data_IF_389314239157
#
_entry.id   IF_389314239157
#
_cell.length_a   1.000
_cell.length_b   1.000
_cell.length_c   1.000
_cell.angle_alpha   90.00
_cell.angle_beta   90.00
_cell.angle_gamma   90.00
#
_symmetry.space_group_name_H-M   'P 1'
#
loop_
_entity.id
_entity.type
_entity.pdbx_description
1 polymer ?
#
# COMPACT_ATOMS: atom_id res chain seq x y z
N UNK A 1 -12.05 5.22 -5.93
CA UNK A 1 -11.39 4.40 -4.64
C UNK A 1 -12.34 4.65 -3.67
N UNK A 2 -12.48 3.83 -2.31
CA UNK A 2 -12.81 4.24 -1.23
C UNK A 2 -11.76 5.15 -0.31
N UNK A 3 -13.39 6.43 0.25
CA UNK A 3 -12.11 7.58 -0.25
C UNK A 3 -11.34 7.33 1.43
N UNK A 4 -12.40 6.85 2.40
CA UNK A 4 -11.81 5.88 3.57
C UNK A 4 -10.17 4.74 3.81
N UNK A 5 -10.25 4.23 2.76
CA UNK A 5 -9.60 3.02 2.11
C UNK A 5 -7.95 4.03 1.65
N UNK A 6 -8.35 5.01 1.00
CA UNK A 6 -7.90 6.31 0.14
C UNK A 6 -6.65 6.65 1.31
N UNK A 7 -7.11 6.93 2.47
CA UNK A 7 -7.04 8.03 3.26
C UNK A 7 -6.01 7.17 4.03
N UNK A 8 -6.07 6.14 5.27
CA UNK A 8 -5.25 5.36 5.47
C UNK A 8 -3.95 4.30 4.37
N UNK A 9 -4.36 4.20 3.54
CA UNK A 9 -3.18 3.82 2.52
C UNK A 9 -2.36 5.58 2.37
N UNK A 10 -2.51 6.62 1.95
CA UNK A 10 -1.73 7.79 2.18
C UNK A 10 -1.25 7.86 2.82
N UNK A 11 -1.83 7.76 4.11
CA UNK A 11 -1.74 8.06 5.70
C UNK A 11 0.14 6.92 6.29
N UNK A 12 -0.22 5.58 5.79
CA UNK A 12 0.61 4.61 6.04
C UNK A 12 2.14 4.77 4.71
N UNK A 13 1.98 5.21 3.72
CA UNK A 13 2.93 5.15 2.98
C UNK A 13 3.75 6.49 3.24
N UNK A 14 2.93 7.73 3.83
CA UNK A 14 3.90 8.63 4.43
C UNK A 14 4.72 8.80 5.67
N UNK A 15 4.26 7.39 6.28
CA UNK A 15 4.76 7.05 7.30
C UNK A 15 6.41 6.39 7.04
N UNK A 16 5.71 5.40 6.88
CA UNK A 16 6.75 4.30 5.98
C UNK A 16 6.71 4.04 4.00
N UNK A 17 8.06 4.04 3.14
CA UNK A 17 7.26 3.45 1.68
C UNK A 17 6.73 2.00 1.96
N UNK A 18 5.56 1.89 1.52
CA UNK A 18 4.69 0.94 1.84
C UNK A 18 4.81 -0.33 0.67
N UNK A 19 5.23 -1.79 1.37
CA UNK A 19 5.17 -2.68 0.49
C UNK A 19 3.70 -3.34 -0.07
N UNK A 20 3.68 -4.22 -1.16
CA UNK A 20 2.58 -5.12 -1.25
C UNK A 20 1.34 -5.32 -0.28
N UNK A 21 2.50 -5.71 0.63
CA UNK A 21 1.49 -6.58 2.15
C UNK A 21 0.42 -4.99 2.61
N UNK A 22 0.54 -4.06 2.53
CA UNK A 22 0.51 -2.66 2.91
C UNK A 22 -1.04 -2.19 2.17
N UNK A 23 -0.98 -2.45 0.70
CA UNK A 23 -2.32 -2.62 -0.40
C UNK A 23 -3.14 -3.55 0.12
N UNK A 24 -2.83 -5.06 0.25
CA UNK A 24 -3.36 -6.08 0.17
C UNK A 24 -4.29 -6.02 1.50
N UNK A 25 -3.43 -5.46 2.29
CA UNK A 25 -4.29 -5.31 4.19
C UNK A 25 -5.21 -4.55 3.88
N UNK A 26 -4.92 -3.41 3.04
CA UNK A 26 -6.17 -2.05 3.13
C UNK A 26 -7.57 -2.84 2.07
N UNK A 27 -7.29 -3.29 0.96
CA UNK A 27 -8.20 -3.67 0.02
C UNK A 27 -8.92 -5.26 0.78
N UNK A 28 -8.23 -5.97 1.70
CA UNK A 28 -8.97 -7.09 2.28
C UNK A 28 -10.16 -6.14 3.53
N UNK A 29 -10.16 -5.51 3.95
CA UNK A 29 -10.53 -4.54 4.61
C UNK A 29 -11.48 -4.00 4.35
N UNK A 30 -11.00 -3.00 3.28
CA UNK A 30 -12.26 -1.78 2.85
C UNK A 30 -13.00 -2.35 1.65
N UNK A 31 -12.81 -3.87 0.91
CA UNK A 31 -12.87 -3.97 0.16
C UNK A 31 -13.43 -6.09 0.07
N UNK A 32 -13.82 -6.41 1.02
CA UNK A 32 -13.60 -8.12 1.58
C UNK A 32 -14.37 -9.01 0.26
N UNK A 33 -15.40 -8.38 -0.15
CA UNK A 33 -15.97 -9.02 -1.06
C UNK A 33 -15.59 -8.91 -2.73
N UNK A 34 -14.31 -7.83 -2.76
CA UNK A 34 -13.91 -7.57 -4.28
C UNK A 34 -12.33 -7.96 -3.87
N UNK A 35 -12.29 -8.68 -3.05
CA UNK A 35 -10.56 -9.09 -2.73
C UNK A 35 -9.87 -9.78 -3.68
N UNK A 36 -8.92 -9.47 -4.65
CA UNK A 36 -8.40 -10.28 -5.18
C UNK A 36 -7.29 -9.51 -5.45
N UNK A 37 -5.83 -10.51 -5.72
CA UNK A 37 -4.10 -10.04 -5.83
C UNK A 37 -4.26 -8.72 -7.48
N UNK A 38 -4.98 -8.97 -8.25
CA UNK A 38 -5.39 -8.24 -9.32
C UNK A 38 -6.01 -7.16 -9.13
N UNK A 39 -6.96 -7.06 -8.06
CA UNK A 39 -7.36 -5.69 -7.82
C UNK A 39 -6.91 -4.94 -6.61
N UNK A 40 -6.00 -5.97 -6.09
CA UNK A 40 -4.94 -4.73 -4.98
C UNK A 40 -3.96 -4.57 -6.26
N UNK A 41 -3.51 -4.94 -7.49
CA UNK A 41 -2.33 -4.86 -8.16
C UNK A 41 -3.32 -3.14 -9.70
N UNK A 42 -4.75 -3.08 -9.15
CA UNK A 42 -5.37 -2.17 -9.85
C UNK A 42 -5.01 -1.17 -8.81
N UNK A 43 -5.30 -1.09 -7.54
CA UNK A 43 -5.01 -0.63 -6.65
C UNK A 43 -4.17 0.77 -6.79
N UNK A 44 -2.97 -0.32 -6.95
CA UNK A 44 -1.34 0.26 -6.72
C UNK A 44 -1.68 1.26 -8.12
N UNK A 45 -1.88 0.49 -9.28
CA UNK A 45 -1.98 1.20 -10.59
C UNK A 45 -2.99 2.60 -10.17
N UNK A 46 -4.48 2.81 -9.86
CA UNK A 46 -4.82 3.78 -9.47
C UNK A 46 -4.35 4.91 -8.69
N UNK A 47 -3.79 4.32 -7.71
CA UNK A 47 -2.49 5.61 -6.45
C UNK A 47 -1.45 6.08 -7.46
N UNK A 48 -1.27 5.23 -8.37
CA UNK A 48 0.16 5.53 -9.24
C UNK A 48 -0.39 6.88 -10.37
N UNK A 49 -1.58 6.33 -11.14
CA UNK A 49 -1.75 6.96 -11.99
C UNK A 49 -2.41 8.58 -11.32
N UNK A 50 -3.26 8.53 -10.22
CA UNK A 50 -3.63 9.44 -9.39
C UNK A 50 -2.09 10.45 -9.12
N UNK A 51 -0.95 10.08 -9.67
CA UNK A 51 0.30 11.01 -9.22
C UNK A 51 0.41 10.59 -7.70
N UNK A 52 -0.01 9.68 -6.83
CA UNK A 52 0.41 10.33 -5.22
C UNK A 52 1.20 9.35 -4.69
N UNK A 53 1.64 8.06 -5.48
CA UNK A 53 2.83 7.16 -5.48
C UNK A 53 3.53 7.51 -6.68
N UNK A 54 5.15 7.02 -6.10
CA UNK A 54 5.89 6.74 -7.04
C UNK A 54 6.13 4.72 -6.93
N UNK A 55 6.47 4.31 -8.08
CA UNK A 55 6.83 2.89 -7.73
C UNK A 55 8.70 2.71 -7.94
N UNK A 56 8.74 1.72 -6.96
CA UNK A 56 10.65 1.63 -7.24
C UNK A 56 10.50 0.52 -6.34
N UNK A 57 12.05 -0.02 -5.74
CA UNK A 57 12.27 -0.93 -5.10
C UNK A 57 13.76 -0.89 -4.53
N UNK A 58 14.17 -1.72 -3.66
CA UNK A 58 15.48 -1.91 -3.48
C UNK A 58 16.19 -3.05 -4.58
N UNK A 59 17.33 -2.45 -4.85
CA UNK A 59 17.75 -3.08 -6.38
C UNK A 59 18.86 -4.39 -5.23
N UNK A 60 18.72 -4.98 -4.26
CA UNK A 60 19.64 -5.88 -3.31
C UNK A 60 21.20 -5.38 -2.60
N UNK A 61 21.64 -6.43 -2.44
CA UNK A 61 23.39 -6.04 -2.22
C UNK A 61 23.21 -4.41 -1.38
N UNK A 62 22.67 -4.16 -0.41
CA UNK A 62 22.34 -3.64 0.69
C UNK A 62 22.73 -1.55 -0.13
N UNK A 63 22.07 -1.35 -1.31
CA UNK A 63 21.81 -0.32 -1.62
C UNK A 63 20.42 0.45 -1.52
N UNK A 64 20.11 1.51 -1.76
CA UNK A 64 19.01 2.33 -1.27
C UNK A 64 17.82 2.02 -2.60
N UNK A 65 16.65 2.61 -1.44
CA UNK A 65 15.71 1.75 -2.61
C UNK A 65 15.89 2.98 -3.95
N UNK A 66 15.29 2.70 -4.92
CA UNK A 66 15.45 3.50 -6.17
C UNK A 66 14.48 3.16 -6.99
N UNK A 67 13.71 4.95 -7.49
CA UNK A 67 12.65 4.52 -8.06
C UNK A 67 12.69 3.86 -9.61
N UNK A 68 11.84 3.37 -10.17
CA UNK A 68 11.38 2.94 -11.19
C UNK A 68 11.12 3.76 -12.43
N UNK A 69 12.54 4.36 -13.27
CA UNK A 69 12.08 5.26 -14.39
C UNK A 69 11.66 4.63 -16.24
N UNK A 70 10.05 3.70 -15.34
CA UNK A 70 9.55 3.12 -16.82
C UNK A 70 7.85 3.63 -16.45
N UNK A 71 7.53 3.01 -17.88
CA UNK A 71 5.83 2.87 -17.47
C UNK A 71 5.26 3.11 -16.45
N UNK A 72 3.67 2.77 -16.46
CA UNK A 72 2.78 2.57 -14.81
C UNK A 72 2.45 1.18 -15.39
N UNK A 73 2.53 1.05 -16.61
CA UNK A 73 2.28 -0.98 -17.00
C UNK A 73 3.64 -2.04 -16.90
N UNK A 74 4.78 -1.02 -16.94
CA UNK A 74 5.71 -1.98 -17.08
C UNK A 74 6.22 -1.64 -15.05
N UNK A 75 5.53 -0.88 -14.58
CA UNK A 75 5.78 -1.08 -13.14
C UNK A 75 4.91 -1.86 -12.61
N UNK A 76 3.97 -2.38 -13.05
CA UNK A 76 2.85 -2.75 -12.60
C UNK A 76 3.34 -4.46 -13.25
N UNK A 77 3.30 -4.38 -13.77
CA UNK A 77 4.05 -5.97 -14.43
C UNK A 77 4.91 -6.55 -13.51
N UNK A 78 6.48 -5.58 -13.27
CA UNK A 78 7.24 -5.99 -12.57
C UNK A 78 6.49 -6.20 -11.14
N UNK A 79 5.57 -5.64 -10.62
CA UNK A 79 5.07 -6.53 -9.15
C UNK A 79 4.45 -7.68 -9.37
N UNK A 80 3.74 -7.52 -10.65
CA UNK A 80 2.95 -8.83 -10.77
C UNK A 80 3.66 -10.48 -11.22
N UNK A 81 4.82 -9.88 -11.83
CA UNK A 81 5.31 -11.15 -12.33
C UNK A 81 6.76 -11.07 -11.71
N UNK A 82 7.48 -10.59 -10.71
CA UNK A 82 8.66 -10.45 -10.15
C UNK A 82 9.49 -9.39 -11.13
N UNK A 83 10.42 -9.09 -9.75
CA UNK A 83 11.72 -8.25 -10.30
C UNK A 83 13.32 -8.19 -9.61
N UNK A 84 14.42 -8.35 -10.54
CA UNK A 84 15.53 -8.26 -9.85
C UNK A 84 15.62 -9.42 -8.33
N UNK A 85 14.75 -10.64 -9.48
CA UNK A 85 15.10 -12.15 -8.56
C UNK A 85 14.51 -12.26 -7.00
N UNK A 86 13.71 -11.10 -7.32
CA UNK A 86 11.78 -11.26 -5.90
C UNK A 86 10.97 -11.88 -6.81
N UNK A 87 9.98 -12.56 -6.74
CA UNK A 87 9.08 -13.37 -7.44
C UNK A 87 7.75 -12.35 -7.10
N UNK A 88 6.74 -12.47 -8.39
CA UNK A 88 5.76 -11.48 -8.39
C UNK A 88 4.85 -11.90 -7.47
N UNK A 89 3.83 -10.63 -7.48
CA UNK A 89 3.05 -10.73 -6.28
C UNK A 89 1.83 -11.58 -6.78
N UNK A 90 1.82 -12.07 -7.83
CA UNK A 90 0.97 -13.12 -8.30
C UNK A 90 1.06 -14.15 -8.41
N UNK A 91 2.47 -14.91 -7.93
CA UNK A 91 2.73 -16.38 -7.71
C UNK A 91 3.58 -16.45 -6.01
N UNK A 92 3.74 -15.15 -5.85
CA UNK A 92 4.07 -15.65 -3.96
C UNK A 92 3.45 -16.09 -3.64
N UNK A 93 4.10 -17.26 -2.03
CA UNK A 93 3.04 -18.13 -1.48
C UNK A 93 2.47 -16.86 -0.30
N UNK A 94 1.11 -16.55 -0.05
CA UNK A 94 0.14 -16.01 0.96
C UNK A 94 1.05 -15.87 2.19
N UNK A 95 1.78 -16.59 2.57
CA UNK A 95 2.93 -16.38 3.78
C UNK A 95 3.68 -15.83 3.69
N UNK A 96 4.57 -15.36 2.43
CA UNK A 96 5.15 -14.73 2.07
C UNK A 96 5.52 -13.01 1.77
N UNK A 97 3.80 -12.94 1.37
CA UNK A 97 3.37 -11.67 1.11
C UNK A 97 3.31 -10.33 2.02
N UNK A 98 3.76 -11.02 3.19
CA UNK A 98 4.10 -10.05 4.11
C UNK A 98 5.53 -9.69 4.18
N UNK A 99 6.49 -10.17 3.83
CA UNK A 99 8.04 -10.01 3.71
C UNK A 99 8.54 -9.68 2.54
N UNK A 100 7.64 -9.44 1.57
CA UNK A 100 7.87 -9.03 0.13
C UNK A 100 8.75 -7.86 -0.22
N UNK A 101 9.79 -7.97 -0.51
CA UNK A 101 10.14 -6.38 -1.16
C UNK A 101 10.22 -6.16 -2.98
N UNK A 102 9.01 -6.85 -3.13
CA UNK A 102 8.98 -7.12 -4.68
C UNK A 102 8.72 -5.31 -5.40
N UNK A 103 8.41 -4.61 -3.93
CA UNK A 103 8.16 -3.23 -4.88
C UNK A 103 8.13 -2.38 -3.31
N UNK A 104 8.07 -1.44 -3.18
CA UNK A 104 7.62 -0.38 -2.03
C UNK A 104 7.55 1.28 -2.82
N UNK A 105 6.08 1.47 -2.56
CA UNK A 105 5.81 2.95 -2.65
C UNK A 105 6.06 4.09 -1.68
N UNK A 106 6.90 5.00 -2.96
CA UNK A 106 7.06 6.38 -2.04
C UNK A 106 6.13 7.07 -2.21
N UNK A 107 5.41 8.31 -0.79
CA UNK A 107 4.78 9.27 -1.47
C UNK A 107 5.42 10.39 -2.34
N UNK A 108 4.54 10.79 -2.82
CA UNK A 108 4.90 11.80 -4.07
C UNK A 108 4.36 13.19 -2.93
N UNK A 109 4.91 14.44 -3.86
CA UNK A 109 4.47 15.26 -3.01
C UNK A 109 3.06 16.03 -3.18
N UNK A 110 2.74 15.08 -4.50
CA UNK A 110 0.50 15.61 -5.02
C UNK A 110 0.31 14.28 -3.72
N UNK A 111 0.60 13.56 -3.63
CA UNK A 111 -0.06 12.33 -2.03
C UNK A 111 0.26 12.79 -1.09
N UNK A 112 1.06 13.84 -0.73
CA UNK A 112 1.32 14.47 0.51
C UNK A 112 0.34 15.61 0.36
N UNK A 113 -0.05 16.75 -0.36
CA UNK A 113 -0.96 17.76 -0.47
C UNK A 113 -2.29 17.14 -0.27
N UNK A 114 -2.58 15.92 -0.62
CA UNK A 114 -4.32 15.31 -0.86
C UNK A 114 -4.11 14.63 0.44
N UNK A 115 -2.85 14.30 1.47
CA UNK A 115 -3.32 13.92 2.69
C UNK A 115 -3.40 15.19 3.48
N UNK A 116 -2.46 15.95 3.59
CA UNK A 116 -2.79 17.10 3.98
C UNK A 116 -3.80 17.94 4.37
N UNK A 117 -4.90 17.51 3.26
CA UNK A 117 -6.15 18.15 3.10
C UNK A 117 -7.06 17.37 3.83
N UNK A 118 -6.77 15.98 3.71
CA UNK A 118 -7.42 14.79 4.53
C UNK A 118 -7.55 14.66 5.88
N UNK A 119 -6.22 15.31 6.60
CA UNK A 119 -5.72 14.98 8.09
C UNK A 119 -4.99 13.93 8.56
N UNK A 120 -5.93 13.14 9.95
CA UNK A 120 -4.99 12.35 10.60
C UNK A 120 -6.79 11.29 10.30
N UNK A 121 -6.45 9.90 9.60
CA UNK A 121 -7.65 9.22 9.28
C UNK A 121 -8.07 8.55 10.73
N UNK A 122 -7.43 8.13 11.69
CA UNK A 122 -7.71 7.85 13.01
C UNK A 122 -8.67 8.67 13.35
N UNK A 123 -8.14 9.75 14.01
CA UNK A 123 -8.89 10.72 14.63
C UNK A 123 -10.07 11.12 13.96
N UNK A 124 -10.42 10.94 12.51
CA UNK A 124 -11.38 11.31 11.21
C UNK A 124 -12.51 9.70 11.59
N UNK A 125 -11.61 8.43 11.90
CA UNK A 125 -12.40 7.26 11.32
C UNK A 125 -12.52 6.23 12.30
N UNK A 126 -11.29 6.63 13.16
CA UNK A 126 -11.26 5.48 14.16
C UNK A 126 -9.95 4.32 14.19
N UNK A 127 -9.72 3.19 14.52
CA UNK A 127 -8.96 2.18 14.31
C UNK A 127 -9.60 1.08 12.92
N UNK A 128 -9.47 1.26 12.16
CA UNK A 128 -9.86 -0.31 11.06
C UNK A 128 -9.72 -1.30 11.28
N UNK A 129 -8.29 -1.17 12.20
CA UNK A 129 -8.02 -2.80 12.62
C UNK A 129 -8.02 -3.02 13.98
N UNK A 130 -8.70 -2.73 14.58
CA UNK A 130 -9.33 -2.81 16.16
C UNK A 130 -9.96 -4.20 16.41
N UNK A 131 -10.29 -5.17 15.48
CA UNK A 131 -10.02 -6.83 15.80
C UNK A 131 -9.34 -7.27 15.86
N UNK A 132 -7.91 -6.59 15.08
CA UNK A 132 -6.16 -7.69 14.75
C UNK A 132 -5.76 -7.32 15.76
N UNK A 133 -4.99 -8.24 16.46
CA UNK A 133 -4.48 -8.18 17.70
C UNK A 133 -2.73 -7.97 17.03
N UNK A 134 -2.50 -7.61 16.21
CA UNK A 134 -0.98 -7.36 15.14
C UNK A 134 -1.34 -6.21 14.78
N UNK A 135 -2.38 -5.42 14.61
CA UNK A 135 -2.69 -4.45 13.47
C UNK A 135 -3.16 -3.26 14.35
N UNK A 136 -3.89 -3.29 15.32
CA UNK A 136 -4.42 -1.90 16.30
C UNK A 136 -3.96 -1.03 16.40
N UNK A 137 -4.12 -0.29 16.35
CA UNK A 137 -4.12 1.01 17.07
C UNK A 137 -4.64 1.40 18.33
N UNK A 138 -4.80 0.61 19.08
CA UNK A 138 -6.02 0.48 20.43
C UNK A 138 -5.16 1.14 21.63
N UNK A 139 -3.72 1.21 21.50
CA UNK A 139 -2.73 1.40 22.01
C UNK A 139 -2.27 3.06 22.03
N UNK A 140 -2.83 3.73 21.02
CA UNK A 140 -2.91 5.18 20.63
C UNK A 140 -4.43 5.30 21.05
N UNK A 141 -5.19 4.91 21.50
CA UNK A 141 -6.66 5.30 22.04
C UNK A 141 -7.88 5.76 21.14
N UNK A 142 -7.48 5.28 19.77
CA UNK A 142 -8.72 5.61 18.88
C UNK A 142 -9.99 4.22 18.71
N UNK A 143 -11.30 4.76 19.13
CA UNK A 143 -12.24 4.08 18.95
C UNK A 143 -12.06 2.91 17.86
N UNK A 144 -13.00 1.89 17.95
CA UNK A 144 -12.80 0.98 16.44
C UNK A 144 -13.71 1.78 15.32
N UNK A 145 -13.29 1.56 14.11
CA UNK A 145 -14.36 2.02 13.05
C UNK A 145 -15.29 1.37 12.80
N UNK A 146 -16.11 1.83 12.29
CA UNK A 146 -18.02 1.30 12.17
C UNK A 146 -18.12 1.44 10.94
N UNK A 147 -17.55 1.61 9.82
CA UNK A 147 -18.08 1.76 8.28
C UNK A 147 -18.43 0.81 7.08
#
# INVERSE_FOLDING_TARGET
MNPVMEHFLLFGISDDWAPVAEFEKAVRRFYPDRYSRDFVLDVIRQFTEAGYIRLGAFPGGGRLWEPWDVSIDEGIHRIATGYNNVSGYLEIPEDQIGSSEIFRAEITNQGRKRLELLGNPYEKYGDPWHDDPYLTAEEWGYPPYHG
#
